data_IF_087857140715
#
_entry.id   IF_087857140715
#
_cell.length_a   1.000
_cell.length_b   1.000
_cell.length_c   1.000
_cell.angle_alpha   90.00
_cell.angle_beta   90.00
_cell.angle_gamma   90.00
#
_symmetry.space_group_name_H-M   'P 1'
#
loop_
_entity.id
_entity.type
_entity.pdbx_description
1 polymer ?
#
# COMPACT_ATOMS: atom_id res chain seq x y z
N UNK A 1 9.02 6.82 -7.45
CA UNK A 1 9.19 6.21 -8.65
C UNK A 1 7.92 6.36 -9.67
N UNK A 2 7.77 5.98 -10.75
CA UNK A 2 6.60 6.16 -11.76
C UNK A 2 6.65 4.17 -12.10
N UNK A 3 5.57 3.78 -11.66
CA UNK A 3 5.67 2.55 -12.65
C UNK A 3 4.44 2.14 -13.13
N UNK A 4 4.85 1.96 -14.67
CA UNK A 4 3.32 1.58 -15.67
C UNK A 4 2.39 0.33 -15.17
N UNK A 5 1.42 0.58 -14.98
CA UNK A 5 0.63 -1.15 -14.48
C UNK A 5 -0.71 -1.09 -14.76
N UNK A 6 -1.58 -1.97 -15.69
CA UNK A 6 -2.73 -1.93 -15.72
C UNK A 6 -3.08 -0.78 -16.80
N UNK A 7 -2.61 -0.10 -17.49
CA UNK A 7 -3.06 0.99 -18.51
C UNK A 7 -2.39 2.61 -17.52
N UNK A 8 -2.34 2.38 -16.47
CA UNK A 8 -2.09 3.58 -15.54
C UNK A 8 -0.53 4.06 -15.19
N UNK A 9 -0.35 4.96 -14.53
CA UNK A 9 0.83 5.44 -13.94
C UNK A 9 0.49 5.61 -12.41
N UNK A 10 1.26 4.17 -11.76
CA UNK A 10 1.48 3.85 -10.35
C UNK A 10 2.43 5.07 -9.88
N UNK A 11 2.53 5.59 -8.82
CA UNK A 11 2.87 6.63 -7.83
C UNK A 11 3.72 5.06 -6.80
N UNK A 12 4.86 5.07 -6.96
CA UNK A 12 5.30 4.52 -5.88
C UNK A 12 6.46 4.81 -4.83
N UNK A 13 6.32 5.76 -4.13
CA UNK A 13 7.49 5.84 -3.00
C UNK A 13 8.38 4.82 -2.49
N UNK A 14 9.85 5.13 -2.73
CA UNK A 14 11.03 4.41 -2.23
C UNK A 14 11.68 4.68 -0.93
N UNK A 15 11.24 5.54 -0.15
CA UNK A 15 12.03 6.08 0.44
C UNK A 15 13.05 7.11 0.10
N UNK A 16 12.96 6.83 -0.94
CA UNK A 16 14.11 7.98 -1.95
C UNK A 16 15.64 7.22 -1.94
N UNK A 17 15.46 5.86 -2.21
CA UNK A 17 16.56 5.25 -2.51
C UNK A 17 16.18 3.99 -3.68
N UNK A 18 16.99 3.48 -4.57
CA UNK A 18 16.67 2.48 -5.43
C UNK A 18 16.38 1.43 -4.77
N UNK A 19 15.80 0.08 -5.31
CA UNK A 19 16.15 -0.86 -4.79
C UNK A 19 16.95 -1.81 -4.77
N UNK A 20 17.57 -2.66 -3.93
CA UNK A 20 18.77 -3.60 -3.81
C UNK A 20 18.46 -5.13 -4.01
N UNK A 21 19.05 -5.66 -4.98
CA UNK A 21 18.82 -7.04 -5.04
C UNK A 21 19.37 -7.97 -3.21
N UNK A 22 18.42 -8.51 -3.61
CA UNK A 22 18.42 -9.51 -2.07
C UNK A 22 18.04 -8.48 -0.52
N UNK A 23 17.93 -7.36 -1.05
CA UNK A 23 17.15 -6.59 0.40
C UNK A 23 15.74 -7.20 0.67
N UNK A 24 15.11 -6.58 2.11
CA UNK A 24 13.70 -7.31 2.46
C UNK A 24 13.31 -6.31 2.03
N UNK A 25 11.68 -6.63 1.62
CA UNK A 25 10.69 -5.88 1.17
C UNK A 25 9.83 -5.06 2.03
N UNK A 26 9.60 -3.92 2.41
CA UNK A 26 8.51 -3.06 3.30
C UNK A 26 7.69 -2.32 2.80
N UNK A 27 5.80 -2.65 2.77
CA UNK A 27 5.22 -2.49 1.98
C UNK A 27 4.38 -1.08 3.18
N UNK A 28 3.99 0.21 2.29
CA UNK A 28 3.44 0.75 2.98
C UNK A 28 1.67 1.02 2.81
N UNK A 29 0.47 1.14 3.26
CA UNK A 29 -0.19 1.58 2.66
C UNK A 29 -1.28 2.16 3.65
N UNK A 30 -1.59 2.94 2.80
CA UNK A 30 -2.12 4.63 3.38
C UNK A 30 -3.60 4.28 3.79
N UNK A 31 -4.36 4.89 4.44
CA UNK A 31 -5.59 5.60 4.86
C UNK A 31 -6.24 5.98 3.60
N UNK A 32 -7.98 6.04 3.51
CA UNK A 32 -8.83 6.49 2.72
C UNK A 32 -8.42 7.91 2.43
N UNK A 33 -8.41 8.24 1.16
CA UNK A 33 -7.80 10.00 0.53
C UNK A 33 -6.61 10.20 1.44
N UNK A 34 -5.90 9.47 1.51
CA UNK A 34 -4.60 9.98 1.51
C UNK A 34 -3.54 9.09 0.93
N UNK A 35 -2.52 9.21 1.00
CA UNK A 35 -1.22 8.78 -0.26
C UNK A 35 -0.39 8.56 0.46
N UNK A 36 1.35 8.07 -0.26
CA UNK A 36 2.30 7.79 0.07
C UNK A 36 2.91 8.74 1.22
N UNK A 37 2.43 10.37 1.09
CA UNK A 37 3.01 11.41 2.10
C UNK A 37 3.00 10.46 3.30
N UNK A 38 1.62 10.14 3.85
CA UNK A 38 1.79 9.68 5.04
C UNK A 38 2.86 9.02 5.73
N UNK A 39 3.84 8.41 4.39
CA UNK A 39 4.93 7.55 4.81
C UNK A 39 5.77 8.73 4.75
N UNK A 40 6.22 9.13 4.50
CA UNK A 40 7.02 10.11 4.06
C UNK A 40 8.24 9.80 5.02
N UNK A 41 8.44 10.11 6.54
CA UNK A 41 9.43 9.72 7.26
C UNK A 41 9.71 8.46 7.10
N UNK A 42 8.91 7.62 7.79
CA UNK A 42 9.26 6.81 7.72
C UNK A 42 9.51 5.51 6.97
N UNK A 43 9.05 5.91 5.33
CA UNK A 43 9.69 5.32 4.36
C UNK A 43 11.12 5.89 4.11
N UNK A 44 11.68 6.54 4.28
CA UNK A 44 13.30 6.74 4.39
C UNK A 44 13.52 6.35 5.65
N UNK A 45 13.36 5.98 6.80
CA UNK A 45 14.11 5.81 7.82
C UNK A 45 14.08 4.31 7.36
N UNK A 46 13.44 3.38 7.07
CA UNK A 46 13.65 1.58 6.66
C UNK A 46 14.38 1.75 5.34
N UNK A 47 14.32 3.14 4.55
CA UNK A 47 15.08 2.78 2.94
C UNK A 47 16.67 2.87 3.37
N UNK A 48 16.98 3.83 4.51
CA UNK A 48 18.35 4.07 4.61
C UNK A 48 18.54 2.72 6.02
N UNK A 49 17.98 2.06 6.49
CA UNK A 49 18.03 1.12 7.41
C UNK A 49 18.43 -0.23 6.14
N UNK A 50 18.54 0.01 4.62
CA UNK A 50 18.49 -1.17 3.96
C UNK A 50 17.51 -1.84 3.43
N UNK A 51 16.36 -1.57 3.67
CA UNK A 51 15.14 -2.33 3.07
C UNK A 51 14.35 -1.82 2.19
N UNK A 52 14.12 -2.72 1.08
CA UNK A 52 13.66 -1.81 -0.40
C UNK A 52 12.14 -1.77 0.28
N UNK A 53 11.65 -0.22 0.13
CA UNK A 53 10.38 0.16 0.54
C UNK A 53 9.32 0.05 -0.70
N UNK A 54 8.16 -0.23 -0.85
CA UNK A 54 6.65 0.21 -1.75
C UNK A 54 5.87 0.71 -1.13
N UNK A 55 5.62 2.05 -1.47
CA UNK A 55 4.78 2.87 -0.63
C UNK A 55 4.19 3.60 -1.74
N UNK A 56 2.87 2.62 -2.59
CA UNK A 56 2.56 2.92 -3.71
C UNK A 56 0.74 3.76 -3.24
N UNK A 57 0.54 4.84 -4.12
CA UNK A 57 -0.57 5.53 -4.17
C UNK A 57 -1.62 4.22 -4.82
N UNK A 58 -2.60 4.43 -3.98
CA UNK A 58 -3.91 3.50 -5.02
C UNK A 58 -4.29 3.99 -6.20
N UNK A 59 -4.71 3.52 -7.16
CA UNK A 59 -5.71 3.93 -8.27
C UNK A 59 -6.40 5.47 -7.90
N UNK A 60 -6.49 6.13 -8.64
CA UNK A 60 -7.16 7.49 -8.48
C UNK A 60 -6.69 8.51 -7.25
N UNK A 61 -5.68 7.77 -6.32
CA UNK A 61 -5.16 8.37 -5.03
C UNK A 61 -3.58 9.31 -5.53
N UNK A 62 -3.38 10.11 -4.83
CA UNK A 62 -1.99 10.69 -4.56
C UNK A 62 -1.73 11.26 -5.70
N UNK A 63 -0.59 10.68 -6.82
CA UNK A 63 0.21 10.70 -7.99
C UNK A 63 -0.44 9.39 -9.22
N UNK A 64 -0.82 8.56 -8.50
CA UNK A 64 -1.19 7.49 -9.28
C UNK A 64 -2.75 7.91 -10.15
N UNK A 65 -2.79 7.57 -11.28
CA UNK A 65 -4.15 7.32 -12.47
C UNK A 65 -4.60 6.39 -11.97
N UNK A 66 -5.55 6.37 -12.83
CA UNK A 66 -7.01 5.42 -12.90
C UNK A 66 -8.15 5.78 -11.80
N UNK A 67 -8.90 5.13 -11.26
CA UNK A 67 -10.15 5.36 -10.83
C UNK A 67 -9.90 4.64 -9.33
N UNK A 68 -10.53 5.51 -8.35
CA UNK A 68 -10.32 4.47 -7.34
C UNK A 68 -11.06 3.19 -6.83
N UNK A 69 -10.46 2.42 -6.54
CA UNK A 69 -10.79 0.67 -6.11
C UNK A 69 -12.09 1.00 -5.13
N UNK A 70 -13.49 0.00 -5.39
CA UNK A 70 -14.68 0.64 -4.91
C UNK A 70 -14.69 -0.70 -3.30
N UNK A 71 -13.28 -1.40 -3.32
CA UNK A 71 -13.67 -2.82 -2.17
C UNK A 71 -12.33 -2.87 -1.34
N UNK A 72 -12.05 -3.49 -0.87
CA UNK A 72 -10.78 -3.40 0.32
C UNK A 72 -10.16 -4.75 -0.35
N UNK A 73 -11.55 -6.01 -0.84
CA UNK A 73 -10.97 -7.05 -1.58
C UNK A 73 -9.86 -6.79 -3.03
N UNK A 74 -10.48 -5.07 -3.71
CA UNK A 74 -9.96 -5.46 -5.07
C UNK A 74 -8.56 -4.55 -5.12
N UNK A 75 -8.74 -3.87 -3.44
CA UNK A 75 -7.18 -2.99 -3.48
C UNK A 75 -6.20 -4.37 -2.55
N UNK A 76 -6.87 -5.54 -2.19
CA UNK A 76 -5.85 -6.43 -2.05
C UNK A 76 -5.29 -7.42 -3.12
N UNK A 77 -6.37 -7.77 -4.01
CA UNK A 77 -6.13 -8.31 -5.47
C UNK A 77 -5.03 -7.13 -6.19
N UNK A 78 -5.45 -6.02 -6.54
CA UNK A 78 -4.53 -4.52 -7.05
C UNK A 78 -3.26 -4.89 -6.47
N UNK A 79 -3.06 -4.79 -5.76
CA UNK A 79 -1.53 -5.03 -4.66
C UNK A 79 -0.79 -6.16 -4.83
N UNK A 80 -1.89 -7.44 -4.66
CA UNK A 80 -0.89 -8.83 -5.03
C UNK A 80 -0.60 -8.75 -6.41
N UNK A 81 -1.25 -7.98 -7.69
CA UNK A 81 -0.95 -7.90 -9.32
C UNK A 81 0.50 -7.02 -8.91
N UNK A 82 0.07 -5.89 -8.42
CA UNK A 82 1.12 -5.13 -8.84
C UNK A 82 2.58 -5.38 -7.56
N UNK A 83 2.61 -6.37 -6.77
CA UNK A 83 3.53 -6.79 -5.87
C UNK A 83 4.41 -7.93 -6.76
N UNK A 84 3.73 -8.46 -8.02
CA UNK A 84 4.27 -9.67 -8.47
C UNK A 84 4.82 -9.48 -9.96
N UNK A 85 3.90 -8.09 -10.49
CA UNK A 85 4.36 -7.24 -11.55
C UNK A 85 6.08 -6.40 -11.48
N UNK A 86 6.50 -6.17 -9.79
CA UNK A 86 7.45 -5.88 -9.53
C UNK A 86 8.85 -7.02 -8.68
N UNK A 87 8.54 -8.15 -9.21
CA UNK A 87 8.85 -9.72 -9.15
C UNK A 87 9.10 -9.67 -7.56
N UNK A 88 8.13 -9.09 -6.36
CA UNK A 88 8.51 -9.19 -4.83
C UNK A 88 7.74 -10.60 -4.38
N UNK A 89 8.58 -11.41 -3.85
CA UNK A 89 8.22 -12.96 -3.42
C UNK A 89 7.78 -12.92 -2.35
N UNK A 90 8.05 -11.90 -1.30
CA UNK A 90 7.56 -11.23 0.06
C UNK A 90 8.06 -10.31 0.56
N UNK A 91 7.09 -9.63 1.60
CA UNK A 91 7.29 -8.55 1.82
C UNK A 91 6.58 -8.13 3.88
N UNK A 92 6.79 -7.40 4.78
CA UNK A 92 6.40 -6.58 5.52
C UNK A 92 5.32 -5.99 5.28
N UNK A 93 4.32 -5.63 5.78
CA UNK A 93 3.30 -5.00 5.46
C UNK A 93 2.88 -3.82 6.59
N UNK A 94 3.14 -2.59 6.24
CA UNK A 94 2.22 -1.60 7.85
C UNK A 94 1.27 -0.81 6.80
N UNK A 95 0.23 -1.00 7.31
CA UNK A 95 -1.11 -0.30 6.89
C UNK A 95 -1.10 0.75 8.24
N UNK A 96 -1.73 1.70 7.64
CA UNK A 96 -2.40 3.14 8.58
C UNK A 96 -3.86 2.79 7.93
N UNK A 97 -5.18 2.97 9.33
CA UNK A 97 -6.49 3.36 8.90
C UNK A 97 -7.13 2.04 7.78
N UNK A 98 -7.81 2.51 6.80
CA UNK A 98 -7.77 1.57 5.89
C UNK A 98 -6.67 0.59 5.36
N UNK A 99 -5.60 1.02 5.29
CA UNK A 99 -4.67 0.19 4.71
C UNK A 99 -4.22 -1.04 5.77
N UNK A 100 -4.62 -1.00 6.79
CA UNK A 100 -5.12 -2.01 7.83
C UNK A 100 -5.67 -3.14 7.26
N UNK A 101 -6.86 -2.69 6.54
CA UNK A 101 -7.87 -3.47 6.23
C UNK A 101 -7.52 -4.31 4.84
N UNK A 102 -6.87 -3.27 4.07
CA UNK A 102 -5.96 -4.21 3.08
C UNK A 102 -4.83 -5.17 3.35
N UNK A 103 -3.99 -4.59 4.22
CA UNK A 103 -3.16 -5.10 5.01
C UNK A 103 -3.41 -6.68 5.37
N UNK A 104 -4.86 -6.78 6.33
CA UNK A 104 -5.55 -7.97 6.53
C UNK A 104 -5.80 -8.76 5.23
N UNK A 105 -6.54 -8.20 4.64
CA UNK A 105 -7.10 -8.65 3.35
C UNK A 105 -5.98 -9.38 2.39
N UNK A 106 -4.76 -8.94 2.18
CA UNK A 106 -3.60 -9.49 1.84
C UNK A 106 -2.73 -11.12 2.60
N UNK A 107 -3.22 -10.80 4.04
CA UNK A 107 -2.92 -11.69 4.97
C UNK A 107 -3.80 -12.88 4.30
N UNK A 108 -4.96 -12.75 3.98
CA UNK A 108 -6.24 -13.43 4.20
C UNK A 108 -6.08 -14.55 2.67
N UNK A 109 -5.55 -13.34 1.95
CA UNK A 109 -6.36 -13.97 0.66
C UNK A 109 -4.83 -14.08 -0.29
N UNK A 110 -3.93 -13.24 -0.34
CA UNK A 110 -2.64 -13.44 -0.28
C UNK A 110 -1.34 -13.81 0.22
N UNK A 111 -1.51 -14.53 1.30
CA UNK A 111 -0.42 -15.08 2.15
C UNK A 111 0.98 -15.31 1.93
N UNK A 112 0.97 -15.97 1.05
CA UNK A 112 2.23 -15.73 0.35
C UNK A 112 3.16 -14.73 0.49
N UNK A 113 2.53 -13.48 0.65
CA UNK A 113 3.42 -12.31 0.15
C UNK A 113 3.55 -11.64 1.28
N UNK A 114 2.78 -11.88 2.39
CA UNK A 114 2.71 -11.64 3.82
C UNK A 114 4.09 -12.17 4.85
N UNK A 115 5.17 -11.42 5.13
CA UNK A 115 5.74 -12.08 6.15
C UNK A 115 5.44 -11.49 7.65
N UNK A 116 5.13 -10.78 7.78
CA UNK A 116 4.88 -9.67 8.71
C UNK A 116 3.47 -8.79 8.68
N UNK A 117 2.66 -8.26 9.35
CA UNK A 117 1.54 -6.98 9.36
C UNK A 117 2.25 -6.42 10.86
N UNK A 118 1.84 -5.09 10.66
CA UNK A 118 1.86 -3.92 11.41
C UNK A 118 0.74 -3.08 11.21
N UNK A 119 0.37 -2.91 12.41
CA UNK A 119 -1.46 -2.28 11.88
C UNK A 119 -1.16 -1.07 12.59
N UNK A 120 -1.68 0.06 12.20
CA UNK A 120 -1.89 1.19 12.87
C UNK A 120 -2.96 2.13 12.92
N UNK A 121 -3.39 2.42 13.87
CA UNK A 121 -4.57 3.06 13.86
C UNK A 121 -5.89 2.09 13.02
N UNK A 122 -6.51 1.28 13.45
CA UNK A 122 -6.70 -0.10 12.26
C UNK A 122 -7.40 -0.82 12.86
N UNK A 123 -8.70 -1.72 13.23
CA UNK A 123 -9.07 -2.47 13.61
C UNK A 123 -9.77 -3.77 12.30
N UNK A 124 -10.24 -4.83 12.65
CA UNK A 124 -11.32 -5.88 11.75
C UNK A 124 -12.07 -5.43 11.10
N UNK A 125 -12.77 -4.20 11.61
CA UNK A 125 -13.78 -3.24 10.73
C UNK A 125 -13.78 -2.03 11.70
N UNK A 126 -14.14 -1.09 10.03
CA UNK A 126 -13.95 0.84 10.29
C UNK A 126 -15.43 0.79 10.10
N UNK A 127 -15.93 1.15 10.80
CA UNK A 127 -17.69 1.63 10.81
C UNK A 127 -17.10 3.15 10.24
N UNK A 128 -18.09 3.34 9.01
CA UNK A 128 -18.01 5.04 8.91
C UNK A 128 -19.20 5.40 8.88
N UNK A 129 -18.93 6.63 9.79
CA UNK A 129 -20.30 7.55 9.69
C UNK A 129 -20.90 7.82 8.39
N UNK A 130 -22.22 7.51 7.91
CA UNK A 130 -22.95 8.24 7.12
C UNK A 130 -22.51 9.39 6.87
N UNK A 131 -22.64 10.27 7.42
CA UNK A 131 -22.12 12.12 7.13
C UNK A 131 -21.01 11.89 6.46
N UNK A 132 -19.78 11.16 6.98
CA UNK A 132 -18.20 11.29 5.95
C UNK A 132 -18.80 10.81 4.50
N UNK A 133 -19.69 9.70 4.80
CA UNK A 133 -19.67 8.95 2.76
C UNK A 133 -20.48 10.02 2.09
N UNK A 134 -21.17 10.39 2.63
CA UNK A 134 -22.02 11.55 2.06
C UNK A 134 -20.74 12.85 1.74
N UNK A 135 -20.22 13.27 2.54
CA UNK A 135 -19.71 14.03 2.26
C UNK A 135 -18.01 13.63 1.34
N UNK A 136 -17.66 12.29 0.98
CA UNK A 136 -16.83 12.29 0.35
C UNK A 136 -17.18 12.38 -1.42
N UNK A 137 -18.49 11.99 -1.28
CA UNK A 137 -19.45 12.38 -2.70
C UNK A 137 -19.24 12.83 -3.64
#
# INVERSE_FOLDING_TARGET
MKFEFEQIFVHIATGGRAHKDGADFVVFLHGSGQSHLTWGLQSRYFAYEGYNIIAPDFPGHGLSGGVPLTSIEDMADWLARLLAAMGVQTAAFIGHSQGCLVALEMASRHSAYVDKLCLIAGAAAIPVNEWLVDASA
#
